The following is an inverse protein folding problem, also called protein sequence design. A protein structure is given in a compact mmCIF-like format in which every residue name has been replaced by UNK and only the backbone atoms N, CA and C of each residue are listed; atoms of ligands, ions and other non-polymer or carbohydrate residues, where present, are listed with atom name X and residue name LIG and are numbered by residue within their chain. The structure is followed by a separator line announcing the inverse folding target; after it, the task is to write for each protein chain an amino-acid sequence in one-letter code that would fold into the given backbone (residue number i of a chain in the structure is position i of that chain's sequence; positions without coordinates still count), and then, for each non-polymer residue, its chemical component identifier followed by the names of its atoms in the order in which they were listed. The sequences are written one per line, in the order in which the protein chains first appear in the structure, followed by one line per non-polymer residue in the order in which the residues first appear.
data_IF_561428856349
#
_entry.id   IF_561428856349
#
_cell.length_a   1.000
_cell.length_b   1.000
_cell.length_c   1.000
_cell.angle_alpha   90.00
_cell.angle_beta   90.00
_cell.angle_gamma   90.00
#
_symmetry.space_group_name_H-M   'P 1'
#
loop_
_entity.id
_entity.type
_entity.pdbx_description
1 polymer ?
#
# COMPACT_ATOMS: atom_id res chain seq x y z
N UNK A 1 25.37 29.47 -2.75
CA UNK A 1 25.42 30.71 -2.05
C UNK A 1 26.57 31.97 -2.52
N UNK A 2 26.96 33.18 -2.13
CA UNK A 2 27.72 33.72 -3.06
C UNK A 2 29.41 32.85 -2.17
N UNK A 3 28.92 32.64 -1.07
CA UNK A 3 30.06 32.01 -0.52
C UNK A 3 30.73 30.71 -0.74
N UNK A 4 30.24 29.94 -2.21
CA UNK A 4 30.49 28.89 -2.93
C UNK A 4 29.97 27.45 -1.79
N UNK A 5 29.07 28.18 -1.13
CA UNK A 5 28.22 26.58 -0.54
C UNK A 5 26.62 26.63 -1.00
N UNK A 6 25.97 25.33 -0.64
CA UNK A 6 24.95 24.64 -1.30
C UNK A 6 23.89 25.63 -0.63
N UNK A 7 22.74 26.65 -1.82
CA UNK A 7 22.01 27.10 -1.07
C UNK A 7 20.95 26.18 -0.64
N UNK A 8 20.51 26.30 0.67
CA UNK A 8 19.04 25.68 1.07
C UNK A 8 17.81 26.57 0.80
N UNK A 9 16.70 26.14 1.45
CA UNK A 9 15.22 26.66 0.93
C UNK A 9 15.64 28.16 1.34
N UNK A 10 15.78 28.50 2.34
CA UNK A 10 15.67 30.05 2.24
C UNK A 10 16.05 31.16 1.96
N UNK A 11 17.63 30.46 1.81
CA UNK A 11 18.42 31.32 0.62
C UNK A 11 17.34 30.81 -0.94
N UNK A 12 17.40 30.10 -1.09
CA UNK A 12 16.33 30.01 -2.73
C UNK A 12 15.37 30.98 -2.53
N UNK A 13 14.55 31.14 -1.37
CA UNK A 13 13.64 32.17 -1.47
C UNK A 13 13.95 33.40 -1.82
N UNK A 14 14.80 33.53 -0.59
CA UNK A 14 15.59 34.99 -1.61
C UNK A 14 15.77 35.40 -3.00
N UNK A 15 16.78 34.42 -2.90
CA UNK A 15 16.96 34.31 -4.76
C UNK A 15 15.72 34.50 -5.52
N UNK A 16 15.09 33.64 -5.70
CA UNK A 16 13.81 33.80 -6.61
C UNK A 16 12.88 34.71 -6.48
N UNK A 17 12.97 35.12 -5.26
CA UNK A 17 12.08 36.79 -5.15
C UNK A 17 12.72 37.86 -6.07
N UNK A 18 14.71 37.78 -5.49
CA UNK A 18 15.14 38.85 -6.17
C UNK A 18 14.95 38.52 -7.69
N UNK A 19 15.04 37.69 -8.36
CA UNK A 19 15.20 37.33 -9.87
C UNK A 19 13.47 37.02 -10.42
N UNK A 20 12.25 37.27 -9.95
CA UNK A 20 11.40 37.22 -10.04
C UNK A 20 11.24 35.78 -10.39
N UNK A 21 11.31 34.72 -9.66
CA UNK A 21 11.29 33.60 -10.13
C UNK A 21 10.18 32.50 -9.52
N UNK A 22 9.53 31.79 -9.62
CA UNK A 22 8.78 30.73 -8.52
C UNK A 22 9.63 30.00 -8.07
N UNK A 23 9.12 29.29 -7.55
CA UNK A 23 9.57 28.01 -6.32
C UNK A 23 8.72 27.40 -6.35
N UNK A 24 9.02 25.40 -6.24
CA UNK A 24 7.93 24.56 -5.91
C UNK A 24 9.07 23.42 -5.49
N UNK A 25 8.47 22.95 -4.51
CA UNK A 25 9.33 21.54 -3.96
C UNK A 25 8.69 20.64 -5.13
N UNK A 26 9.60 19.14 -4.95
CA UNK A 26 9.37 18.23 -5.39
C UNK A 26 7.89 17.05 -4.99
N UNK A 27 7.88 17.95 -3.27
CA UNK A 27 6.44 17.40 -2.95
C UNK A 27 5.15 18.13 -3.30
N UNK A 28 5.42 19.00 -3.65
CA UNK A 28 3.98 19.93 -4.39
C UNK A 28 3.85 19.38 -5.66
N UNK A 29 4.96 19.34 -6.30
CA UNK A 29 4.62 18.58 -7.89
C UNK A 29 4.21 17.29 -7.86
N UNK A 30 4.82 16.81 -6.96
CA UNK A 30 3.91 14.97 -6.43
C UNK A 30 2.59 14.94 -6.38
N UNK A 31 2.30 16.41 -5.16
CA UNK A 31 0.56 16.08 -4.55
C UNK A 31 -0.18 16.48 -5.76
N UNK A 32 0.50 17.83 -6.54
CA UNK A 32 -0.31 18.34 -7.67
C UNK A 32 -0.67 17.22 -9.06
N UNK A 33 0.33 16.33 -9.45
CA UNK A 33 0.38 15.00 -10.78
C UNK A 33 -0.78 13.98 -9.61
N UNK A 34 -0.78 14.64 -8.23
CA UNK A 34 -1.66 12.95 -7.77
C UNK A 34 -2.85 13.36 -7.89
N UNK A 35 -3.09 14.78 -7.57
CA UNK A 35 -4.49 15.57 -7.62
C UNK A 35 -5.06 15.78 -8.83
N UNK A 36 -4.37 16.03 -10.36
CA UNK A 36 -4.74 16.23 -11.53
C UNK A 36 -4.33 14.76 -12.86
N UNK A 37 -4.00 14.17 -12.76
CA UNK A 37 -3.54 13.30 -13.36
C UNK A 37 -4.37 11.68 -12.66
N UNK A 38 -4.79 11.38 -13.93
CA UNK A 38 -5.40 9.83 -13.60
C UNK A 38 -4.12 8.57 -14.35
N UNK A 39 -4.04 8.18 -13.57
CA UNK A 39 -2.68 7.44 -13.86
C UNK A 39 -3.24 5.99 -13.44
N UNK A 40 -4.40 5.26 -13.46
CA UNK A 40 -5.56 4.37 -13.80
C UNK A 40 -6.16 4.28 -15.07
N UNK A 41 -6.34 2.88 -15.47
CA UNK A 41 -7.01 2.79 -16.58
C UNK A 41 -7.95 0.85 -16.11
N UNK A 42 -9.48 1.44 -15.66
CA UNK A 42 -10.06 0.36 -15.34
C UNK A 42 -10.25 -0.68 -17.09
N UNK A 43 -9.89 -2.07 -16.67
CA UNK A 43 -10.05 -2.38 -18.20
C UNK A 43 -11.18 -3.40 -17.96
N UNK A 44 -11.48 -4.42 -17.38
CA UNK A 44 -12.93 -4.86 -17.01
C UNK A 44 -12.96 -5.00 -15.85
N UNK A 45 -14.32 -5.37 -15.83
CA UNK A 45 -14.82 -6.26 -14.63
C UNK A 45 -15.41 -7.47 -15.00
N UNK A 46 -15.91 -8.56 -13.47
CA UNK A 46 -16.07 -10.20 -13.84
C UNK A 46 -16.99 -9.98 -12.36
N UNK A 47 -17.60 -11.25 -12.82
CA UNK A 47 -18.22 -12.11 -11.30
C UNK A 47 -17.12 -13.07 -11.21
N UNK A 48 -16.64 -12.69 -9.69
CA UNK A 48 -16.04 -13.74 -9.08
C UNK A 48 -16.43 -14.67 -7.86
N UNK A 49 -16.99 -15.80 -7.73
CA UNK A 49 -17.31 -16.93 -6.97
C UNK A 49 -15.91 -17.19 -6.29
N UNK A 50 -15.88 -17.43 -4.93
CA UNK A 50 -14.90 -17.87 -4.10
C UNK A 50 -15.39 -18.42 -3.10
N UNK A 51 -14.55 -19.39 -2.66
CA UNK A 51 -14.48 -19.90 -1.20
C UNK A 51 -15.22 -19.01 0.25
N UNK A 52 -14.80 -17.85 -0.41
CA UNK A 52 -15.48 -16.82 0.88
C UNK A 52 -16.30 -15.87 0.90
N UNK A 53 -16.96 -16.33 -0.42
CA UNK A 53 -18.08 -15.34 -0.89
C UNK A 53 -18.35 -15.03 -2.40
N UNK A 54 -19.54 -14.05 -3.02
CA UNK A 54 -19.52 -13.91 -4.17
C UNK A 54 -19.37 -12.38 -4.53
N UNK A 55 -17.90 -12.07 -5.04
CA UNK A 55 -17.72 -10.96 -5.58
C UNK A 55 -17.05 -10.31 -6.67
N UNK A 56 -17.77 -8.64 -7.09
CA UNK A 56 -17.38 -8.56 -8.25
C UNK A 56 -16.17 -8.25 -8.91
N UNK A 57 -15.01 -8.70 -9.18
CA UNK A 57 -13.48 -8.73 -9.43
C UNK A 57 -13.39 -7.25 -10.98
N UNK A 58 -12.60 -6.70 -10.40
CA UNK A 58 -12.12 -5.22 -11.05
C UNK A 58 -10.38 -5.17 -11.43
N UNK A 59 -10.53 -5.22 -13.10
CA UNK A 59 -9.19 -5.50 -13.70
C UNK A 59 -8.84 -3.70 -13.67
N UNK A 60 -7.73 -3.32 -12.81
CA UNK A 60 -6.56 -2.08 -13.23
C UNK A 60 -5.55 -2.22 -14.12
N UNK A 61 -4.84 -1.06 -14.75
CA UNK A 61 -3.64 -1.05 -15.36
C UNK A 61 -3.71 0.21 -14.92
N UNK A 62 -1.93 0.31 -14.24
CA UNK A 62 -1.43 1.48 -14.05
C UNK A 62 -1.06 2.24 -15.59
N UNK A 63 -0.85 3.55 -15.74
CA UNK A 63 -0.45 3.60 -16.70
C UNK A 63 1.04 4.18 -16.71
N UNK A 64 1.37 4.39 -15.50
CA UNK A 64 3.06 4.72 -15.45
C UNK A 64 4.41 3.07 -15.58
N UNK A 65 4.17 1.91 -15.02
CA UNK A 65 4.38 0.89 -14.79
C UNK A 65 3.95 0.44 -15.67
N UNK A 66 2.49 0.12 -16.28
CA UNK A 66 1.62 -1.22 -16.49
C UNK A 66 2.16 -2.52 -15.90
N UNK A 67 1.76 -2.72 -14.63
CA UNK A 67 1.55 -3.24 -13.51
C UNK A 67 -0.09 -2.99 -13.61
N UNK A 68 -0.57 -4.58 -13.44
CA UNK A 68 -2.22 -4.61 -13.24
C UNK A 68 -2.46 -5.09 -11.70
N UNK A 69 -3.43 -3.90 -11.30
CA UNK A 69 -3.93 -4.37 -9.92
C UNK A 69 -5.23 -4.75 -9.92
N UNK A 70 -5.99 -5.01 -8.73
CA UNK A 70 -7.18 -6.00 -8.43
C UNK A 70 -8.35 -5.53 -7.45
N UNK A 71 -9.13 -4.93 -7.72
CA UNK A 71 -10.31 -4.62 -6.63
C UNK A 71 -11.41 -5.94 -6.95
N UNK A 72 -11.51 -6.53 -5.46
CA UNK A 72 -12.44 -7.60 -5.34
C UNK A 72 -13.41 -7.07 -4.05
N UNK A 73 -14.61 -6.58 -4.73
CA UNK A 73 -15.81 -5.41 -3.99
C UNK A 73 -17.32 -6.23 -4.04
N UNK A 74 -17.11 -6.34 -2.86
CA UNK A 74 -18.71 -7.29 -2.51
C UNK A 74 -19.89 -5.74 -2.37
N UNK A 75 -21.31 -5.74 -2.75
CA UNK A 75 -22.09 -5.07 -2.87
C UNK A 75 -22.47 -3.51 -4.02
N UNK A 76 -22.72 -2.52 -3.47
CA UNK A 76 -22.77 -1.35 -4.05
C UNK A 76 -22.03 -0.62 -2.86
N UNK A 77 -21.19 -0.12 -3.51
CA UNK A 77 -19.94 0.62 -2.90
C UNK A 77 -19.70 1.91 -3.25
N UNK A 78 -20.21 2.63 -4.70
CA UNK A 78 -20.17 3.83 -5.07
C UNK A 78 -21.02 4.69 -4.34
N UNK A 79 -20.48 5.78 -3.64
CA UNK A 79 -21.49 6.79 -2.83
C UNK A 79 -21.86 6.71 -1.94
N UNK A 80 -21.81 5.32 -1.38
CA UNK A 80 -21.29 4.73 0.39
C UNK A 80 -20.26 5.30 1.49
N UNK A 81 -21.00 5.37 2.33
CA UNK A 81 -19.70 6.58 3.38
C UNK A 81 -19.55 5.03 4.20
N UNK A 82 -17.97 5.48 4.62
CA UNK A 82 -17.32 4.38 5.59
C UNK A 82 -17.42 2.57 5.26
N UNK A 83 -17.04 2.63 3.70
CA UNK A 83 -17.09 1.47 3.29
C UNK A 83 -15.64 0.64 3.35
N UNK A 84 -16.32 -0.51 4.09
CA UNK A 84 -14.84 -1.43 4.75
C UNK A 84 -13.85 -1.86 3.63
N UNK A 85 -12.92 -1.16 3.72
CA UNK A 85 -11.52 -1.46 2.70
C UNK A 85 -10.38 -2.24 3.34
N UNK A 86 -10.13 -3.01 2.72
CA UNK A 86 -8.34 -3.87 2.50
C UNK A 86 -8.18 -3.66 1.73
N UNK A 87 -6.53 -2.58 2.41
CA UNK A 87 -5.34 -2.59 0.90
C UNK A 87 -4.48 -3.69 1.09
N UNK A 88 -4.10 -4.53 0.13
CA UNK A 88 -3.26 -5.86 0.57
C UNK A 88 -2.35 -5.50 -0.52
N UNK A 89 -0.90 -5.74 -0.16
CA UNK A 89 0.37 -5.63 -1.07
C UNK A 89 0.59 -7.28 -1.32
N UNK A 90 0.76 -7.86 -2.24
CA UNK A 90 0.79 -8.64 -2.77
C UNK A 90 2.15 -9.68 -2.20
N UNK A 91 1.74 -11.09 -1.92
CA UNK A 91 2.71 -11.71 -1.42
C UNK A 91 2.75 -13.28 -1.80
N UNK A 92 3.15 -13.67 -3.27
CA UNK A 92 2.68 -14.70 -3.48
C UNK A 92 3.08 -15.99 -2.87
N UNK A 93 4.23 -16.08 -1.93
CA UNK A 93 4.09 -16.97 -0.71
C UNK A 93 3.31 -17.28 0.26
N UNK A 94 2.62 -15.92 0.74
CA UNK A 94 2.02 -16.00 1.77
C UNK A 94 0.60 -16.52 1.21
N UNK A 95 -0.16 -15.34 -0.02
CA UNK A 95 -1.34 -15.64 -0.66
C UNK A 95 -1.38 -16.77 -1.36
N UNK A 96 -0.29 -17.27 -2.03
CA UNK A 96 -1.12 -18.71 -3.28
C UNK A 96 -0.24 -19.75 -2.45
N UNK A 97 1.18 -20.34 -1.72
CA UNK A 97 1.43 -21.17 -1.12
C UNK A 97 1.35 -20.87 0.79
N UNK A 98 0.47 -20.28 1.02
CA UNK A 98 0.21 -20.21 2.72
C UNK A 98 1.19 -20.41 3.17
N UNK A 99 2.54 -19.68 2.94
CA UNK A 99 3.90 -19.50 3.82
C UNK A 99 3.83 -19.27 5.11
N UNK A 100 3.92 -20.25 6.08
CA UNK A 100 4.22 -19.39 7.73
C UNK A 100 5.21 -19.13 8.27
N UNK A 101 6.25 -18.18 7.19
CA UNK A 101 6.79 -17.27 7.48
C UNK A 101 6.23 -15.89 7.63
N UNK A 102 5.44 -15.33 7.35
CA UNK A 102 4.69 -14.36 7.19
C UNK A 102 2.51 -14.34 7.39
N UNK A 103 2.52 -13.43 7.73
CA UNK A 103 1.18 -13.21 8.43
C UNK A 103 -0.22 -12.63 7.20
N UNK A 104 0.43 -12.32 6.14
CA UNK A 104 0.09 -11.90 4.27
C UNK A 104 -1.32 -13.02 3.93
N UNK A 105 -1.03 -14.22 3.87
CA UNK A 105 -2.08 -14.95 3.52
C UNK A 105 -3.03 -14.91 4.57
N UNK A 106 -3.23 -15.48 5.98
CA UNK A 106 -3.99 -15.02 6.62
C UNK A 106 -5.05 -13.98 6.41
N UNK A 107 -3.96 -12.75 6.34
CA UNK A 107 -4.48 -11.20 6.45
C UNK A 107 -5.45 -11.31 5.62
N UNK A 108 -5.69 -11.76 4.02
CA UNK A 108 -6.10 -11.78 2.56
C UNK A 108 -7.55 -12.11 3.13
N UNK A 109 -7.22 -13.16 3.94
CA UNK A 109 -8.41 -14.22 3.72
C UNK A 109 -9.70 -13.88 5.01
N UNK A 110 -9.30 -13.10 6.12
CA UNK A 110 -9.69 -12.63 7.15
C UNK A 110 -10.41 -11.64 6.32
N UNK A 111 -10.01 -11.11 5.83
CA UNK A 111 -10.06 -9.75 4.64
C UNK A 111 -11.28 -10.15 4.03
N UNK A 112 -11.10 -10.79 3.04
CA UNK A 112 -12.06 -11.20 2.16
C UNK A 112 -13.36 -11.72 3.48
N UNK A 113 -13.56 -12.73 4.09
CA UNK A 113 -14.53 -12.85 5.24
C UNK A 113 -15.24 -11.62 5.45
N UNK A 114 -14.55 -11.84 6.57
CA UNK A 114 -14.54 -9.73 7.08
C UNK A 114 -15.79 -8.66 6.19
N UNK A 115 -15.33 -8.83 4.97
CA UNK A 115 -16.24 -8.09 3.93
C UNK A 115 -17.46 -8.84 3.20
N UNK A 116 -17.23 -9.90 3.32
CA UNK A 116 -18.44 -11.14 2.74
C UNK A 116 -19.70 -10.58 3.86
N UNK A 117 -18.78 -10.57 4.94
CA UNK A 117 -19.96 -10.75 6.11
C UNK A 117 -20.91 -9.01 6.69
N UNK A 118 -19.98 -8.26 6.13
CA UNK A 118 -20.47 -6.90 6.35
C UNK A 118 -21.42 -6.34 4.83
N UNK A 119 -21.34 -6.98 4.09
CA UNK A 119 -22.55 -7.34 2.70
C UNK A 119 -21.97 -5.96 1.37
N UNK A 120 -21.18 -5.38 2.10
CA UNK A 120 -20.21 -3.86 1.51
C UNK A 120 -19.11 -3.80 1.67
N UNK A 121 -18.27 -3.93 0.74
CA UNK A 121 -16.62 -3.68 0.56
C UNK A 121 -15.62 -4.02 -0.40
N UNK A 122 -14.63 -3.25 -0.27
CA UNK A 122 -13.65 -3.51 -1.46
C UNK A 122 -12.08 -3.96 -0.84
N UNK A 123 -11.75 -5.05 -1.04
CA UNK A 123 -10.20 -5.80 -0.82
C UNK A 123 -9.41 -5.33 -2.31
N UNK A 124 -8.86 -4.22 -1.92
CA UNK A 124 -8.04 -4.21 -3.25
C UNK A 124 -6.63 -4.49 -3.17
N UNK A 125 -6.31 -5.33 -4.15
CA UNK A 125 -4.81 -6.65 -4.27
C UNK A 125 -4.20 -5.31 -4.90
N UNK A 126 -3.28 -5.18 -4.64
CA UNK A 126 -1.83 -3.94 -5.47
C UNK A 126 -0.75 -4.88 -5.80
N UNK A 127 0.05 -5.05 -6.92
CA UNK A 127 0.84 -6.07 -7.33
C UNK A 127 2.14 -4.89 -6.85
N UNK A 128 2.43 -5.57 -5.58
CA UNK A 128 3.56 -4.84 -4.70
C UNK A 128 4.49 -5.45 -4.10
N UNK A 129 5.12 -7.00 -4.52
CA UNK A 129 5.60 -7.92 -4.35
C UNK A 129 6.93 -7.49 -2.87
N UNK A 130 6.77 -7.76 -2.16
CA UNK A 130 7.81 -7.76 -1.37
C UNK A 130 8.40 -6.39 -0.58
N UNK A 131 7.19 -5.86 -0.58
CA UNK A 131 7.25 -3.78 -0.07
C UNK A 131 7.88 -3.25 -1.45
N UNK A 132 7.57 -3.62 -2.48
CA UNK A 132 8.12 -2.93 -4.30
C UNK A 132 9.10 -3.34 -4.51
N UNK A 133 10.30 -4.66 -3.92
CA UNK A 133 11.18 -4.95 -4.35
C UNK A 133 11.34 -5.99 -5.08
N UNK A 134 10.00 -6.69 -5.30
CA UNK A 134 9.50 -7.56 -6.49
C UNK A 134 9.97 -8.89 -5.91
N UNK A 135 9.83 -10.20 -5.96
CA UNK A 135 9.92 -11.51 -5.65
C UNK A 135 11.05 -12.48 -5.79
N UNK A 136 12.53 -11.72 -6.56
CA UNK A 136 13.61 -11.83 -6.63
C UNK A 136 13.75 -12.04 -5.42
N UNK A 137 13.98 -10.54 -4.96
CA UNK A 137 14.46 -9.74 -3.79
C UNK A 137 14.55 -10.27 -2.79
N UNK A 138 12.99 -10.12 -2.83
CA UNK A 138 12.13 -11.10 -0.82
C UNK A 138 12.76 -12.12 -1.34
N UNK A 139 12.96 -13.72 -1.99
CA UNK A 139 14.06 -14.54 -2.03
C UNK A 139 15.15 -14.08 -1.49
N UNK A 140 15.95 -13.74 -2.28
CA UNK A 140 17.40 -13.31 -1.42
C UNK A 140 16.87 -12.97 0.04
N UNK A 141 16.15 -11.88 0.24
CA UNK A 141 16.09 -11.60 1.57
C UNK A 141 15.90 -12.67 2.34
N UNK A 142 14.94 -13.73 2.35
CA UNK A 142 14.77 -14.58 3.16
C UNK A 142 16.07 -15.89 3.38
N UNK A 143 16.75 -15.91 2.22
CA UNK A 143 18.36 -16.54 2.36
C UNK A 143 19.11 -15.46 3.54
N UNK A 144 19.23 -14.31 3.20
CA UNK A 144 19.67 -13.90 4.57
C UNK A 144 19.25 -13.65 5.92
N UNK A 145 17.51 -13.91 5.89
CA UNK A 145 17.35 -14.58 7.14
C UNK A 145 17.36 -15.49 8.27
N UNK A 146 17.56 -16.32 6.73
CA UNK A 146 17.97 -17.68 7.48
C UNK A 146 19.53 -17.62 7.81
N UNK A 147 20.22 -16.84 7.92
CA UNK A 147 21.87 -16.00 8.28
C UNK A 147 21.78 -15.33 9.61
N UNK A 148 20.30 -15.10 10.07
CA UNK A 148 20.02 -14.64 10.91
C UNK A 148 20.18 -13.31 10.95
N UNK A 149 19.95 -12.15 9.79
CA UNK A 149 19.29 -10.85 9.69
C UNK A 149 18.16 -10.88 9.45
N UNK A 150 17.82 -9.46 10.47
CA UNK A 150 16.30 -9.24 9.96
C UNK A 150 15.99 -8.69 8.68
N UNK A 151 14.12 -8.62 8.77
CA UNK A 151 13.83 -7.91 7.63
C UNK A 151 14.43 -6.85 6.78
N UNK A 152 14.65 -5.44 7.91
CA UNK A 152 14.89 -4.92 7.75
C UNK A 152 16.96 -4.65 7.20
N UNK A 153 17.36 -5.28 7.84
CA UNK A 153 18.79 -5.55 7.51
C UNK A 153 19.13 -6.30 6.37
N UNK A 154 18.18 -7.48 6.13
CA UNK A 154 18.21 -8.14 4.67
C UNK A 154 18.14 -7.42 3.79
N UNK A 155 17.55 -6.12 3.81
CA UNK A 155 16.36 -5.11 2.83
C UNK A 155 18.02 -4.36 2.33
N UNK A 156 18.41 -3.63 3.28
CA UNK A 156 19.58 -2.30 3.66
C UNK A 156 20.39 -3.28 2.76
N UNK A 157 20.64 -4.74 3.49
CA UNK A 157 22.26 -5.48 2.47
C UNK A 157 21.70 -5.65 1.39
N UNK A 158 20.51 -5.86 0.34
CA UNK A 158 20.54 -5.82 -0.72
C UNK A 158 20.25 -4.23 -1.61
N UNK A 159 20.72 -3.16 -0.94
CA UNK A 159 20.47 -1.97 -1.06
C UNK A 159 19.39 -1.53 -1.74
N UNK A 160 18.51 -1.71 -0.93
CA UNK A 160 17.01 -0.96 -0.84
C UNK A 160 16.55 -0.24 0.07
N UNK A 161 15.76 1.24 0.29
CA UNK A 161 14.82 1.28 0.94
C UNK A 161 14.07 -0.07 2.28
N UNK A 162 13.74 -0.08 3.38
CA UNK A 162 13.05 -0.54 4.27
C UNK A 162 11.71 -0.95 3.40
N UNK A 163 11.09 0.15 2.18
CA UNK A 163 9.74 0.15 2.11
C UNK A 163 9.26 1.09 1.28
N UNK A 164 9.30 0.58 -0.32
CA UNK A 164 9.07 1.46 -1.35
C UNK A 164 7.83 1.33 -1.97
N UNK A 165 6.78 1.11 -1.06
CA UNK A 165 5.22 1.28 -1.79
C UNK A 165 5.04 3.12 -1.81
N UNK A 166 4.07 2.79 -2.52
CA UNK A 166 3.54 3.34 -3.37
C UNK A 166 1.83 3.44 -3.16
N UNK A 167 0.78 4.29 -2.44
CA UNK A 167 -0.42 3.94 -1.76
C UNK A 167 -1.36 5.02 -3.31
N UNK A 168 -0.89 5.46 -3.76
CA UNK A 168 -1.14 6.78 -5.06
C UNK A 168 -2.06 6.12 -5.87
N UNK A 169 -1.63 5.16 -6.94
CA UNK A 169 -2.63 4.12 -7.73
C UNK A 169 -3.49 4.24 -7.00
N UNK A 170 -3.30 2.77 -6.14
CA UNK A 170 -4.62 2.38 -4.90
C UNK A 170 -5.26 3.22 -4.26
N UNK A 171 -5.26 4.95 -4.01
CA UNK A 171 -6.39 5.73 -3.80
C UNK A 171 -6.84 5.98 -4.92
N UNK A 172 -6.04 6.00 -5.99
CA UNK A 172 -7.08 6.57 -7.41
C UNK A 172 -8.43 5.20 -7.86
N UNK A 173 -7.71 4.06 -7.23
CA UNK A 173 -8.57 2.86 -7.71
C UNK A 173 -9.65 2.87 -6.75
N UNK A 174 -9.85 3.32 -5.51
CA UNK A 174 -10.98 3.28 -4.35
C UNK A 174 -12.10 4.33 -4.95
N UNK A 175 -11.00 5.55 -5.29
CA UNK A 175 -11.90 6.81 -5.82
C UNK A 175 -12.53 6.67 -6.81
N UNK A 176 -12.00 5.93 -8.26
CA UNK A 176 -12.84 5.40 -9.65
C UNK A 176 -13.83 4.63 -8.79
N UNK A 177 -13.75 3.70 -7.96
CA UNK A 177 -14.85 2.77 -7.91
C UNK A 177 -16.09 3.76 -6.72
N UNK A 178 -16.26 4.72 -6.86
CA UNK A 178 -16.96 5.84 -5.79
C UNK A 178 -16.86 5.94 -4.65
N UNK A 179 -15.64 5.86 -4.24
CA UNK A 179 -15.92 5.65 -2.35
C UNK A 179 -14.80 6.73 -2.12
N UNK A 180 -15.33 8.02 -0.95
CA UNK A 180 -15.03 8.85 -0.52
C UNK A 180 -14.47 8.81 0.45
N UNK A 181 -15.12 8.02 1.48
CA UNK A 181 -15.15 7.41 2.93
C UNK A 181 -14.70 6.41 3.17
N UNK A 182 -13.94 5.92 4.33
CA UNK A 182 -13.56 4.33 4.26
C UNK A 182 -12.77 4.09 5.69
N UNK A 183 -13.65 2.82 6.00
CA UNK A 183 -12.98 1.92 7.66
C UNK A 183 -12.27 1.36 6.62
N UNK A 184 -10.51 1.22 7.55
CA UNK A 184 -8.91 0.79 6.58
C UNK A 184 -9.17 -0.05 7.85
N UNK A 185 -9.40 -2.15 6.82
CA UNK A 185 -8.71 -2.70 7.71
C UNK A 185 -6.89 -2.84 7.51
N UNK A 186 -6.45 -2.40 8.49
CA UNK A 186 -4.71 -2.07 8.85
C UNK A 186 -4.23 -2.01 9.97
N UNK A 187 -3.44 -2.45 9.77
CA UNK A 187 -1.79 -2.28 11.30
C UNK A 187 -0.86 -1.51 10.83
N UNK A 188 -0.87 -0.84 9.57
CA UNK A 188 0.49 -0.23 9.06
C UNK A 188 -0.11 1.46 9.44
N UNK A 189 0.24 2.02 10.31
CA UNK A 189 -0.57 3.51 9.95
C UNK A 189 0.37 4.47 8.89
N UNK A 190 1.51 3.79 8.05
CA UNK A 190 1.60 4.59 6.99
C UNK A 190 0.86 4.44 5.53
N UNK A 191 0.30 3.26 6.10
CA UNK A 191 -0.89 2.92 4.63
C UNK A 191 -1.96 4.38 4.58
N UNK A 192 -2.30 4.41 5.75
CA UNK A 192 -3.50 5.74 6.54
C UNK A 192 -2.94 6.93 5.44
N UNK A 193 -1.81 7.22 5.83
CA UNK A 193 -1.26 8.91 5.47
C UNK A 193 -0.73 8.53 3.83
N UNK A 194 -0.88 7.32 2.79
CA UNK A 194 -0.60 7.42 1.98
C UNK A 194 -1.89 7.41 1.23
N UNK A 195 -3.19 6.99 1.52
CA UNK A 195 -4.13 7.16 0.96
C UNK A 195 -5.00 8.28 1.60
N UNK A 196 -4.66 8.97 2.19
CA UNK A 196 -5.18 10.70 3.13
C UNK A 196 -4.45 11.45 1.64
N UNK A 197 -5.62 12.26 0.98
CA UNK A 197 -4.61 13.20 -0.06
C UNK A 197 -5.48 13.24 -1.32
N UNK A 198 -6.45 12.14 -1.69
CA UNK A 198 -7.05 11.32 -2.93
C UNK A 198 -8.47 11.78 -2.92
N UNK A 199 -9.29 12.95 -2.04
CA UNK A 199 -10.68 13.07 -2.05
C UNK A 199 -11.20 12.12 -1.17
N UNK A 200 -10.31 10.98 -0.62
CA UNK A 200 -10.66 9.50 -0.32
C UNK A 200 -10.29 10.01 1.55
N UNK A 201 -11.45 10.07 2.32
CA UNK A 201 -10.57 10.47 4.28
C UNK A 201 -11.20 8.48 4.64
N UNK A 202 -10.25 8.37 5.55
CA UNK A 202 -9.74 7.17 6.26
C UNK A 202 -10.51 7.70 7.48
N UNK A 203 -12.03 6.99 7.86
CA UNK A 203 -12.67 7.41 8.90
C UNK A 203 -12.83 6.95 10.36
N UNK A 204 -12.07 5.47 9.77
CA UNK A 204 -11.58 4.37 10.96
C UNK A 204 -10.54 3.38 10.75
N UNK A 205 -9.20 3.51 11.48
CA UNK A 205 -8.37 1.74 11.48
C UNK A 205 -9.14 0.70 12.18
N UNK A 206 -9.33 -0.14 11.73
CA UNK A 206 -9.51 -1.38 11.42
C UNK A 206 -8.89 -2.64 12.06
N UNK A 207 -8.05 -2.82 12.83
CA UNK A 207 -6.84 -4.07 12.99
C UNK A 207 -7.08 -5.58 12.37
N UNK A 208 -6.33 -5.88 11.77
CA UNK A 208 -6.11 -7.02 11.31
C UNK A 208 -5.56 -8.29 12.17
N UNK A 209 -5.55 -8.22 12.66
CA UNK A 209 -4.45 -8.49 14.16
C UNK A 209 -4.40 -10.62 13.75
N UNK A 210 -3.04 -11.40 13.20
CA UNK A 210 -3.38 -12.60 13.49
C UNK A 210 -2.47 -12.82 13.97
N UNK A 211 -2.73 -14.22 14.97
CA UNK A 211 -1.83 -14.73 15.39
C UNK A 211 -0.59 -16.01 15.51
N UNK A 212 0.76 -15.77 14.89
CA UNK A 212 1.52 -16.44 14.69
C UNK A 212 1.76 -17.79 14.85
N UNK A 213 1.27 -18.71 13.83
CA UNK A 213 1.41 -19.82 14.46
C UNK A 213 2.60 -20.72 14.29
N UNK A 214 4.03 -20.12 14.07
CA UNK A 214 5.55 -20.42 14.01
C UNK A 214 6.08 -19.35 14.97
N UNK A 215 7.61 -19.49 15.46
CA UNK A 215 8.53 -18.62 15.68
C UNK A 215 8.95 -17.70 14.65
N UNK A 216 8.99 -18.24 13.44
CA UNK A 216 9.57 -17.83 11.93
C UNK A 216 8.49 -16.33 11.98
N UNK A 217 6.80 -16.57 11.94
CA UNK A 217 6.15 -15.96 11.78
C UNK A 217 6.34 -14.37 13.16
N UNK A 218 6.81 -15.05 13.73
CA UNK A 218 6.54 -14.27 15.47
C UNK A 218 7.58 -13.13 15.24
N UNK A 219 8.57 -13.59 14.68
CA UNK A 219 9.99 -12.76 14.66
C UNK A 219 9.87 -11.84 13.21
N UNK A 220 9.03 -12.04 12.50
CA UNK A 220 8.51 -11.34 11.66
C UNK A 220 7.80 -10.29 12.42
N UNK A 221 6.47 -10.71 12.78
CA UNK A 221 5.53 -9.52 13.53
C UNK A 221 6.53 -8.32 14.14
N UNK A 222 7.09 -9.28 15.04
CA UNK A 222 7.97 -8.15 16.27
C UNK A 222 8.72 -7.54 15.36
N UNK A 223 9.69 -7.90 13.85
CA UNK A 223 10.30 -6.55 13.03
C UNK A 223 9.19 -5.80 12.65
N UNK A 224 8.25 -6.67 12.57
CA UNK A 224 7.06 -5.10 11.73
C UNK A 224 6.35 -4.65 12.90
N UNK A 225 6.51 -4.38 14.16
CA UNK A 225 6.19 -4.00 15.76
C UNK A 225 7.43 -3.17 15.94
N UNK A 226 8.34 -3.34 16.12
CA UNK A 226 9.78 -2.66 16.72
C UNK A 226 10.36 -1.68 15.62
N UNK A 227 10.57 -1.91 13.98
CA UNK A 227 11.29 -1.51 13.22
C UNK A 227 10.52 -0.66 12.23
N UNK A 228 9.05 -1.05 12.20
CA UNK A 228 8.09 -1.03 10.60
C UNK A 228 7.46 0.11 11.09
N UNK A 229 7.23 0.27 12.50
CA UNK A 229 5.77 1.29 13.60
C UNK A 229 4.57 -0.04 12.92
N UNK A 230 4.78 -0.76 12.61
CA UNK A 230 2.79 -1.44 12.90
C UNK A 230 2.14 -2.24 14.32
N UNK A 231 1.39 -1.31 14.68
CA UNK A 231 0.49 -1.33 15.67
C UNK A 231 -0.37 -2.90 15.58
N UNK A 232 0.48 -3.99 16.00
CA UNK A 232 0.55 -5.30 16.04
C UNK A 232 0.92 -5.95 17.41
#
# INVERSE_FOLDING_TARGET
NEDGTMARLPQLESFARKHNLKIITISQIIEYRRKTERLIKRICNVSLPTKYGNFELYLYEDTIKKEHHIAIVKGSVAGRENVLVRVHSSCLTGDTFRSLRCDCGEQLEQSLVMIERKGCGVLLYMHQEGRGIGLINKIKAYGLQEKGYDTVEANVKLGFKPDLRDYGIGAQILVDLGLSTIRLLTNNPRKIAGLEGYKLKVTERIPVVVQPETEIAERYLNTKRNKLGHLI
#
